data_IF_974748891936
#
_entry.id   IF_974748891936
#
_cell.length_a   1.000
_cell.length_b   1.000
_cell.length_c   1.000
_cell.angle_alpha   90.00
_cell.angle_beta   90.00
_cell.angle_gamma   90.00
#
_symmetry.space_group_name_H-M   'P 1'
#
loop_
_entity.id
_entity.type
_entity.pdbx_description
1 polymer ?
#
# COMPACT_ATOMS: atom_id res chain seq x y z
N UNK A 1 -14.54 -37.70 -12.29
CA UNK A 1 -14.34 -35.70 -12.63
C UNK A 1 -12.68 -35.75 -12.00
N UNK A 2 -11.45 -34.84 -12.74
CA UNK A 2 -10.74 -35.04 -12.21
C UNK A 2 -10.50 -33.69 -11.13
N UNK A 3 -9.77 -34.06 -10.02
CA UNK A 3 -9.58 -32.65 -9.22
C UNK A 3 -8.81 -31.27 -9.59
N UNK A 4 -8.73 -31.43 -10.85
CA UNK A 4 -8.28 -30.22 -11.51
C UNK A 4 -8.70 -29.51 -12.56
N UNK A 5 -10.45 -29.34 -12.63
CA UNK A 5 -11.07 -28.40 -13.56
C UNK A 5 -11.93 -27.57 -12.43
N UNK A 6 -11.37 -27.71 -11.26
CA UNK A 6 -11.83 -26.88 -10.28
C UNK A 6 -12.09 -25.65 -9.96
N UNK A 7 -10.76 -25.04 -10.20
CA UNK A 7 -9.96 -23.62 -10.02
C UNK A 7 -10.60 -23.08 -11.40
N UNK A 8 -10.97 -21.45 -10.68
CA UNK A 8 -11.43 -20.62 -11.35
C UNK A 8 -12.88 -20.24 -12.52
N UNK A 9 -13.71 -21.28 -11.49
CA UNK A 9 -15.13 -21.09 -11.90
C UNK A 9 -16.11 -20.29 -11.07
N UNK A 10 -16.89 -19.28 -11.43
CA UNK A 10 -18.04 -18.96 -10.91
C UNK A 10 -18.98 -19.39 -10.16
N UNK A 11 -18.68 -19.19 -8.68
CA UNK A 11 -19.88 -20.30 -7.81
C UNK A 11 -20.66 -18.74 -7.09
N UNK A 12 -22.03 -18.82 -8.03
CA UNK A 12 -22.88 -17.76 -7.84
C UNK A 12 -23.35 -17.99 -6.51
N UNK A 13 -24.05 -18.98 -5.89
CA UNK A 13 -24.49 -19.29 -4.37
C UNK A 13 -23.78 -19.02 -3.76
N UNK A 14 -22.42 -19.42 -3.95
CA UNK A 14 -21.66 -18.84 -2.48
C UNK A 14 -21.43 -16.84 -2.40
N UNK A 15 -20.61 -16.78 -3.67
CA UNK A 15 -20.75 -14.95 -4.23
C UNK A 15 -22.03 -14.51 -3.41
N UNK A 16 -23.35 -14.54 -3.92
CA UNK A 16 -24.28 -14.19 -3.40
C UNK A 16 -24.56 -13.98 -1.43
N UNK A 17 -24.05 -15.65 -0.97
CA UNK A 17 -23.89 -15.02 0.22
C UNK A 17 -23.22 -14.61 1.13
N UNK A 18 -21.68 -14.18 0.47
CA UNK A 18 -20.72 -13.27 0.64
C UNK A 18 -21.37 -12.10 0.55
N UNK A 19 -22.03 -11.79 -0.67
CA UNK A 19 -22.34 -10.13 -1.02
C UNK A 19 -23.69 -9.91 -0.03
N UNK A 20 -24.02 -11.21 0.61
CA UNK A 20 -25.26 -11.05 1.61
C UNK A 20 -24.78 -10.55 3.02
N UNK A 21 -23.68 -11.17 3.43
CA UNK A 21 -22.97 -10.72 4.48
C UNK A 21 -22.12 -9.44 4.52
N UNK A 22 -21.75 -8.93 3.71
CA UNK A 22 -21.25 -7.62 3.31
C UNK A 22 -22.55 -6.51 3.30
N UNK A 23 -23.58 -7.01 2.65
CA UNK A 23 -25.15 -6.03 3.28
C UNK A 23 -25.18 -5.77 4.58
N UNK A 24 -25.55 -7.04 5.39
CA UNK A 24 -25.55 -7.20 6.27
C UNK A 24 -24.82 -6.54 7.60
N UNK A 25 -23.53 -6.47 7.51
CA UNK A 25 -22.68 -5.73 7.70
C UNK A 25 -22.53 -4.06 7.96
N UNK A 26 -23.08 -3.75 6.76
CA UNK A 26 -22.75 -2.51 6.49
C UNK A 26 -24.08 -1.82 6.86
N UNK A 27 -23.63 -1.11 8.39
CA UNK A 27 -24.56 -0.43 9.40
C UNK A 27 -24.84 1.13 8.66
N UNK A 28 -24.23 1.87 7.77
CA UNK A 28 -24.52 2.89 7.61
C UNK A 28 -25.01 2.93 5.94
N UNK A 29 -25.44 1.81 5.67
CA UNK A 29 -26.05 1.45 4.04
C UNK A 29 -24.91 1.69 2.93
N UNK A 30 -23.95 2.69 3.45
CA UNK A 30 -22.92 3.29 2.43
C UNK A 30 -22.67 2.73 1.27
N UNK A 31 -22.75 1.18 0.96
CA UNK A 31 -22.49 0.61 0.09
C UNK A 31 -23.41 -0.34 -0.55
N UNK A 32 -25.19 0.13 -0.44
CA UNK A 32 -25.55 -0.78 -0.71
C UNK A 32 -26.40 -0.20 -2.04
N UNK A 33 -26.25 0.73 -2.57
CA UNK A 33 -26.63 1.96 -4.15
C UNK A 33 -25.69 2.27 -4.30
N UNK A 34 -25.62 2.44 -5.33
CA UNK A 34 -24.69 3.71 -6.16
C UNK A 34 -24.85 4.80 -5.72
N UNK A 35 -23.97 5.48 -5.91
CA UNK A 35 -23.85 7.16 -5.04
C UNK A 35 -24.37 8.03 -5.96
N UNK A 36 -25.34 8.59 -5.64
CA UNK A 36 -25.99 9.47 -6.16
C UNK A 36 -25.46 10.92 -6.35
N UNK A 37 -25.39 11.15 -8.03
CA UNK A 37 -24.45 12.63 -8.23
C UNK A 37 -25.56 13.79 -7.76
N UNK A 38 -26.79 13.49 -7.26
CA UNK A 38 -27.73 15.04 -6.76
C UNK A 38 -26.80 15.00 -5.12
N UNK A 39 -26.78 13.98 -4.05
CA UNK A 39 -26.12 14.19 -2.80
C UNK A 39 -24.81 14.64 -2.96
N UNK A 40 -23.49 13.82 -3.61
CA UNK A 40 -22.58 13.91 -3.94
C UNK A 40 -21.80 14.42 -5.20
N UNK A 41 -21.96 15.73 -5.26
CA UNK A 41 -22.20 16.16 -6.63
C UNK A 41 -20.58 16.02 -7.63
N UNK A 42 -19.74 16.07 -6.51
CA UNK A 42 -18.13 15.76 -6.79
C UNK A 42 -17.85 13.99 -6.78
N UNK A 43 -18.62 12.95 -6.63
CA UNK A 43 -17.90 11.90 -6.31
C UNK A 43 -17.25 11.12 -7.31
N UNK A 44 -17.94 11.32 -8.70
CA UNK A 44 -17.62 10.95 -9.85
C UNK A 44 -16.54 11.77 -10.16
N UNK A 45 -16.01 12.81 -9.91
CA UNK A 45 -15.17 13.63 -10.23
C UNK A 45 -13.82 13.31 -9.66
N UNK A 46 -14.04 12.29 -8.57
CA UNK A 46 -12.72 11.85 -7.67
C UNK A 46 -12.78 10.25 -7.68
N UNK A 47 -13.94 9.38 -8.40
CA UNK A 47 -14.35 8.15 -8.40
C UNK A 47 -14.19 7.94 -9.67
N UNK A 48 -13.42 7.11 -9.98
CA UNK A 48 -12.84 6.55 -11.72
C UNK A 48 -14.36 5.68 -11.79
N UNK A 49 -14.19 4.44 -11.01
CA UNK A 49 -14.73 3.22 -10.95
C UNK A 49 -15.69 2.73 -10.15
N UNK A 50 -16.73 3.83 -10.33
CA UNK A 50 -17.75 3.19 -9.06
C UNK A 50 -18.41 1.96 -9.01
N UNK A 51 -18.62 1.65 -7.96
CA UNK A 51 -19.15 0.23 -7.68
C UNK A 51 -20.04 0.24 -6.41
N UNK A 52 -20.70 -0.88 -5.93
CA UNK A 52 -21.83 -1.02 -4.85
C UNK A 52 -22.34 -2.59 -4.74
N UNK A 53 -22.71 -3.18 -3.44
CA UNK A 53 -23.02 -4.22 -3.59
C UNK A 53 -24.32 -4.80 -4.40
N UNK A 54 -25.11 -3.56 -4.38
CA UNK A 54 -26.68 -3.66 -5.37
C UNK A 54 -26.08 -4.21 -7.04
N UNK A 55 -24.83 -3.12 -7.37
CA UNK A 55 -24.53 -3.45 -9.21
C UNK A 55 -23.94 -4.78 -8.82
N UNK A 56 -22.91 -4.82 -7.65
CA UNK A 56 -22.04 -6.34 -7.68
C UNK A 56 -23.05 -7.42 -7.87
N UNK A 57 -24.25 -7.66 -6.78
CA UNK A 57 -25.04 -8.80 -6.76
C UNK A 57 -25.72 -8.87 -7.94
N UNK A 58 -25.90 -7.72 -8.85
CA UNK A 58 -26.81 -7.85 -10.31
C UNK A 58 -25.89 -8.64 -11.30
N UNK A 59 -24.81 -8.36 -11.18
CA UNK A 59 -23.48 -8.75 -11.67
C UNK A 59 -23.08 -10.08 -11.61
N UNK A 60 -23.12 -10.96 -10.59
CA UNK A 60 -23.04 -12.12 -9.99
C UNK A 60 -23.97 -13.08 -11.07
N UNK A 61 -25.56 -12.29 -10.62
CA UNK A 61 -26.59 -12.88 -10.69
C UNK A 61 -26.88 -12.92 -12.18
N UNK A 62 -26.16 -11.82 -13.25
CA UNK A 62 -25.88 -11.99 -14.72
C UNK A 62 -24.99 -12.83 -15.04
N UNK A 63 -24.07 -13.29 -14.34
CA UNK A 63 -23.07 -13.93 -14.61
C UNK A 63 -22.05 -13.58 -15.22
N UNK A 64 -22.19 -12.25 -15.28
CA UNK A 64 -20.97 -11.31 -16.24
C UNK A 64 -19.75 -11.63 -15.29
N UNK A 65 -19.42 -11.58 -14.08
CA UNK A 65 -18.23 -12.16 -13.50
C UNK A 65 -17.32 -13.68 -14.13
N UNK A 66 -16.51 -13.78 -14.11
CA UNK A 66 -15.45 -14.93 -14.70
C UNK A 66 -15.80 -16.48 -13.54
N UNK A 67 -14.99 -15.47 -12.58
CA UNK A 67 -14.91 -16.22 -11.67
C UNK A 67 -15.17 -15.38 -10.19
N UNK A 68 -15.07 -16.55 -9.17
CA UNK A 68 -15.19 -16.08 -7.64
C UNK A 68 -14.29 -14.64 -7.18
N UNK A 69 -13.02 -14.83 -7.47
CA UNK A 69 -12.11 -13.97 -7.47
C UNK A 69 -12.33 -12.47 -8.33
N UNK A 70 -12.91 -12.33 -9.33
CA UNK A 70 -13.55 -11.31 -9.76
C UNK A 70 -14.56 -10.47 -9.09
N UNK A 71 -15.16 -10.93 -8.17
CA UNK A 71 -16.26 -10.46 -7.32
C UNK A 71 -15.53 -9.86 -5.83
N UNK A 72 -14.58 -10.55 -5.54
CA UNK A 72 -13.47 -10.22 -4.45
C UNK A 72 -12.44 -8.60 -4.72
N UNK A 73 -12.47 -9.12 -6.06
CA UNK A 73 -11.87 -7.68 -6.54
C UNK A 73 -13.10 -6.44 -7.11
N UNK A 74 -13.84 -6.88 -7.03
CA UNK A 74 -15.18 -6.17 -7.24
C UNK A 74 -15.36 -5.68 -5.70
N UNK A 75 -15.68 -6.02 -4.65
CA UNK A 75 -15.71 -5.65 -3.47
C UNK A 75 -14.45 -5.07 -3.08
N UNK A 76 -13.12 -5.35 -3.39
CA UNK A 76 -12.33 -4.77 -2.75
C UNK A 76 -12.17 -3.42 -3.37
N UNK A 77 -12.30 -2.84 -4.79
CA UNK A 77 -12.76 -1.69 -5.38
C UNK A 77 -13.41 -0.86 -4.80
N UNK A 78 -14.72 -1.46 -4.71
CA UNK A 78 -16.15 -0.86 -3.37
C UNK A 78 -15.14 0.05 -2.40
N UNK A 79 -14.61 -0.62 -1.98
CA UNK A 79 -13.69 -0.26 -0.92
C UNK A 79 -13.06 0.68 -0.68
N UNK A 80 -12.23 0.67 -1.29
CA UNK A 80 -10.80 1.16 -1.67
C UNK A 80 -11.59 2.82 -2.43
N UNK A 81 -12.88 2.90 -2.94
CA UNK A 81 -13.45 4.30 -3.50
C UNK A 81 -14.03 5.09 -2.22
N UNK A 82 -14.89 4.05 -1.14
CA UNK A 82 -14.91 4.72 0.25
C UNK A 82 -13.57 5.14 0.61
N UNK A 83 -12.78 4.35 1.14
CA UNK A 83 -11.20 4.72 1.23
C UNK A 83 -10.60 6.06 0.95
N UNK A 84 -10.95 6.32 -0.64
CA UNK A 84 -10.50 7.32 -1.07
C UNK A 84 -11.09 8.67 -1.39
N UNK A 85 -12.21 8.61 -1.19
CA UNK A 85 -13.75 9.80 -1.17
C UNK A 85 -13.59 10.19 0.39
N UNK A 86 -13.72 9.42 1.18
CA UNK A 86 -14.19 10.23 2.52
C UNK A 86 -13.02 10.11 3.14
N UNK A 87 -12.93 11.49 4.33
CA UNK A 87 -12.11 11.99 5.09
C UNK A 87 -11.99 11.11 6.27
N UNK A 88 -10.29 10.52 6.24
CA UNK A 88 -9.87 10.17 7.70
C UNK A 88 -10.97 10.50 9.11
N UNK A 89 -11.43 9.36 9.69
CA UNK A 89 -11.50 9.41 10.74
C UNK A 89 -13.47 9.85 11.12
N UNK A 90 -13.64 10.10 9.58
CA UNK A 90 -15.40 10.05 9.44
C UNK A 90 -15.64 8.61 9.78
N UNK A 91 -17.32 8.25 10.10
CA UNK A 91 -17.91 6.84 10.05
C UNK A 91 -17.72 6.01 9.07
N UNK A 92 -17.74 6.67 8.00
CA UNK A 92 -17.76 5.92 6.81
C UNK A 92 -16.68 5.70 6.52
N UNK A 93 -15.70 6.38 6.65
CA UNK A 93 -13.94 5.95 6.67
C UNK A 93 -13.37 4.68 7.48
N UNK A 94 -14.28 4.83 8.09
CA UNK A 94 -14.11 3.81 9.93
C UNK A 94 -14.45 2.48 9.12
N UNK A 95 -15.90 2.64 8.78
CA UNK A 95 -16.91 1.85 8.21
C UNK A 95 -15.90 1.01 6.78
N UNK A 96 -15.43 1.61 6.20
CA UNK A 96 -14.75 0.80 5.31
C UNK A 96 -13.45 0.56 5.15
N UNK A 97 -12.56 0.83 6.86
CA UNK A 97 -11.36 0.39 7.22
C UNK A 97 -12.23 -1.11 8.18
N UNK A 98 -13.25 -1.41 8.54
CA UNK A 98 -13.48 -2.15 9.25
C UNK A 98 -14.02 -3.50 7.89
N UNK A 99 -14.24 -2.93 6.65
CA UNK A 99 -14.87 -3.78 5.60
C UNK A 99 -13.52 -4.30 5.18
N UNK A 100 -12.12 -3.48 4.71
CA UNK A 100 -11.23 -4.18 4.71
C UNK A 100 -10.68 -4.99 5.40
N UNK A 101 -10.96 -4.82 6.69
CA UNK A 101 -10.14 -5.93 7.71
C UNK A 101 -10.63 -7.51 7.27
N UNK A 102 -12.16 -7.71 7.32
CA UNK A 102 -13.14 -8.48 7.62
C UNK A 102 -13.43 -9.22 6.43
N UNK A 103 -13.34 -8.55 5.17
CA UNK A 103 -13.96 -9.05 3.82
C UNK A 103 -13.76 -10.20 3.17
N UNK A 104 -12.45 -10.75 3.63
CA UNK A 104 -11.73 -11.94 2.73
C UNK A 104 -11.92 -13.18 3.83
N UNK A 105 -12.27 -12.88 5.21
CA UNK A 105 -12.71 -13.72 6.42
C UNK A 105 -14.35 -14.04 5.68
N UNK A 106 -14.99 -13.17 5.73
CA UNK A 106 -16.46 -13.03 5.23
C UNK A 106 -16.38 -14.01 3.84
N UNK A 107 -15.57 -13.88 3.22
CA UNK A 107 -15.27 -14.36 1.67
C UNK A 107 -15.02 -15.92 1.92
N UNK A 108 -14.23 -16.35 2.83
CA UNK A 108 -14.02 -17.60 3.31
C UNK A 108 -15.43 -18.36 3.97
N UNK A 109 -15.93 -17.56 4.75
CA UNK A 109 -16.87 -17.76 5.36
C UNK A 109 -17.93 -18.28 4.43
N UNK A 110 -17.87 -17.88 3.25
CA UNK A 110 -18.93 -17.95 2.45
C UNK A 110 -18.37 -19.18 1.73
N UNK A 111 -17.37 -19.96 1.76
CA UNK A 111 -16.92 -21.14 1.50
C UNK A 111 -16.16 -20.71 -0.12
N UNK A 112 -15.96 -19.48 -0.21
CA UNK A 112 -15.01 -19.14 -1.40
C UNK A 112 -13.19 -19.34 -1.12
N UNK A 113 -12.63 -19.55 -2.18
CA UNK A 113 -11.32 -19.43 -2.48
C UNK A 113 -10.77 -18.08 -1.90
N UNK A 114 -9.56 -17.93 -1.18
CA UNK A 114 -9.26 -16.74 -1.18
C UNK A 114 -7.63 -16.66 -1.44
N UNK A 115 -6.80 -16.58 -2.43
CA UNK A 115 -5.97 -16.01 -2.78
C UNK A 115 -5.41 -14.73 -2.15
N UNK A 116 -4.80 -14.76 -1.43
CA UNK A 116 -4.05 -13.83 -0.33
C UNK A 116 -3.16 -12.94 -0.94
N UNK A 117 -2.31 -13.66 -2.00
CA UNK A 117 -1.29 -12.93 -2.57
C UNK A 117 -1.82 -12.42 -4.00
N UNK A 118 -3.24 -13.28 -4.61
CA UNK A 118 -4.17 -12.27 -5.53
C UNK A 118 -4.84 -11.73 -5.15
N UNK A 119 -5.46 -11.47 -3.56
CA UNK A 119 -6.28 -10.27 -3.32
C UNK A 119 -5.48 -9.18 -3.50
N UNK A 120 -6.37 -7.89 -4.26
CA UNK A 120 -6.65 -7.06 -4.71
C UNK A 120 -6.47 -6.46 -2.83
N UNK A 121 -5.69 -6.01 -2.27
CA UNK A 121 -5.53 -4.68 -1.21
C UNK A 121 -5.06 -3.65 -1.87
N UNK A 122 -6.40 -2.25 -2.15
CA UNK A 122 -5.55 -1.30 -2.32
C UNK A 122 -4.83 -0.58 -0.84
N UNK A 123 -3.69 -1.08 -0.71
CA UNK A 123 -2.38 -0.68 0.03
C UNK A 123 -2.19 0.10 -1.22
N UNK A 124 -2.85 1.77 -0.68
CA UNK A 124 -2.46 3.12 -1.03
C UNK A 124 -1.49 2.94 -2.05
N UNK A 125 -1.56 2.17 -3.51
CA UNK A 125 -0.67 2.11 -4.06
C UNK A 125 0.18 3.70 -4.21
N UNK A 126 1.55 3.18 -3.66
CA UNK A 126 2.15 4.20 -4.81
C UNK A 126 2.58 5.17 -5.96
N UNK A 127 1.83 6.24 -5.61
CA UNK A 127 2.18 6.51 -7.20
C UNK A 127 3.60 6.65 -7.67
N UNK A 128 3.43 4.94 -8.41
CA UNK A 128 4.87 5.05 -9.62
C UNK A 128 4.42 5.74 -10.91
N UNK A 129 4.99 7.15 -10.39
CA UNK A 129 4.71 7.84 -11.45
C UNK A 129 5.99 7.99 -11.84
N UNK A 130 6.38 7.02 -12.86
CA UNK A 130 7.54 6.44 -13.70
C UNK A 130 8.07 8.27 -14.73
N UNK A 131 6.87 9.18 -14.22
CA UNK A 131 7.08 10.33 -14.69
C UNK A 131 8.36 11.24 -13.60
N UNK A 132 7.98 10.85 -12.07
CA UNK A 132 8.82 11.34 -11.45
C UNK A 132 9.75 10.64 -10.98
N UNK A 133 10.15 9.20 -11.30
CA UNK A 133 11.50 8.40 -11.14
C UNK A 133 12.40 9.09 -12.62
N UNK A 134 11.69 9.27 -13.34
CA UNK A 134 12.50 9.88 -14.77
C UNK A 134 12.94 12.02 -14.61
N UNK A 135 12.25 12.05 -13.82
CA UNK A 135 12.40 13.61 -13.60
C UNK A 135 13.08 13.91 -11.83
N UNK A 136 13.60 12.85 -11.45
CA UNK A 136 14.46 12.75 -10.50
C UNK A 136 16.07 11.79 -10.73
N UNK A 137 15.48 10.70 -12.10
CA UNK A 137 17.39 10.90 -12.98
C UNK A 137 17.64 11.54 -14.06
N UNK A 138 16.65 12.57 -14.39
CA UNK A 138 17.42 13.23 -15.35
C UNK A 138 17.72 14.66 -14.10
N UNK A 139 17.14 15.31 -13.05
CA UNK A 139 17.90 16.17 -12.57
C UNK A 139 19.07 15.88 -11.95
N UNK A 140 19.35 14.62 -11.72
CA UNK A 140 20.42 13.66 -10.87
C UNK A 140 21.37 13.55 -12.05
N UNK A 141 21.48 13.14 -13.07
CA UNK A 141 22.09 13.34 -14.53
C UNK A 141 22.76 14.53 -14.24
N UNK A 142 21.57 15.57 -14.45
CA UNK A 142 22.03 17.11 -14.86
C UNK A 142 23.07 17.56 -13.92
N UNK A 143 22.85 17.32 -12.42
CA UNK A 143 23.54 17.34 -11.45
C UNK A 143 24.99 16.94 -11.30
N UNK A 144 25.17 15.69 -11.69
CA UNK A 144 25.90 14.72 -12.31
C UNK A 144 27.31 14.89 -12.98
N UNK A 145 26.73 15.63 -14.14
CA UNK A 145 27.09 16.41 -14.86
C UNK A 145 27.58 17.17 -15.03
N UNK A 146 27.24 18.68 -13.70
CA UNK A 146 27.85 20.05 -13.28
C UNK A 146 28.96 19.22 -12.42
N UNK A 147 29.04 18.51 -11.78
CA UNK A 147 29.96 17.65 -10.31
C UNK A 147 31.14 17.50 -11.41
N UNK A 148 31.26 17.15 -12.57
CA UNK A 148 32.10 16.07 -13.34
C UNK A 148 32.81 17.31 -14.46
N UNK A 149 32.34 18.16 -14.85
CA UNK A 149 32.94 19.34 -15.38
C UNK A 149 33.60 20.04 -14.24
N UNK A 150 33.24 20.36 -12.86
CA UNK A 150 33.88 20.99 -11.77
C UNK A 150 35.17 20.25 -11.46
N UNK A 151 35.14 19.34 -11.14
CA UNK A 151 36.28 17.87 -11.45
C UNK A 151 37.25 17.68 -12.46
N UNK A 152 36.84 18.26 -13.45
CA UNK A 152 37.96 18.03 -14.60
C UNK A 152 38.66 19.70 -14.58
N UNK A 153 37.93 20.41 -14.35
CA UNK A 153 38.38 22.09 -14.55
C UNK A 153 39.43 21.95 -13.65
N UNK A 154 38.97 21.55 -12.24
CA UNK A 154 39.63 21.45 -11.13
C UNK A 154 41.33 20.48 -11.45
N UNK A 155 41.43 19.56 -12.56
CA UNK A 155 42.75 18.74 -12.70
C UNK A 155 43.64 19.02 -13.72
N UNK A 156 42.94 20.64 -14.29
CA UNK A 156 43.78 21.26 -15.32
C UNK A 156 44.53 22.00 -15.01
N UNK A 157 45.77 22.00 -14.02
CA UNK A 157 46.69 22.91 -13.61
C UNK A 157 47.74 23.34 -15.18
N UNK A 158 47.48 24.20 -15.74
CA UNK A 158 47.82 24.09 -16.90
C UNK A 158 49.57 24.05 -17.15
N UNK A 159 50.03 23.11 -18.25
CA UNK A 159 51.17 23.01 -18.21
C UNK A 159 52.36 24.04 -17.94
N UNK A 160 51.85 25.53 -18.03
CA UNK A 160 53.30 26.00 -18.20
C UNK A 160 53.52 26.22 -16.13
N UNK A 161 52.42 26.50 -15.84
CA UNK A 161 52.14 26.77 -14.23
C UNK A 161 53.25 25.69 -13.41
N UNK A 162 52.81 24.66 -13.89
CA UNK A 162 53.67 23.26 -13.43
C UNK A 162 55.27 23.33 -13.88
N UNK A 163 55.55 23.75 -15.48
CA UNK A 163 56.84 23.90 -15.46
C UNK A 163 57.22 25.04 -15.09
N UNK A 164 56.65 26.09 -14.52
CA UNK A 164 57.43 27.21 -13.85
C UNK A 164 57.26 26.68 -12.18
N UNK A 165 56.47 25.68 -11.12
CA UNK A 165 56.71 25.03 -10.13
C UNK A 165 57.74 24.14 -10.20
N UNK A 166 57.78 23.41 -11.35
CA UNK A 166 59.17 22.70 -10.76
C UNK A 166 60.39 22.75 -12.15
N UNK A 167 60.53 24.29 -12.00
CA UNK A 167 61.98 24.47 -13.16
C UNK A 167 63.19 24.64 -12.20
N UNK A 168 63.46 23.25 -12.16
CA UNK A 168 65.22 23.93 -10.90
C UNK A 168 66.01 24.71 -11.86
N UNK A 169 65.80 25.49 -11.33
CA UNK A 169 67.01 26.70 -11.47
C UNK A 169 68.47 26.14 -11.03
N UNK A 170 69.53 25.52 -11.82
CA UNK A 170 70.45 25.47 -12.19
C UNK A 170 71.57 26.92 -11.92
N UNK A 171 71.96 27.00 -10.46
CA UNK A 171 73.18 28.00 -10.26
C UNK A 171 74.46 27.47 -11.10
N UNK A 172 75.31 27.88 -11.57
CA UNK A 172 76.62 28.18 -11.75
C UNK A 172 77.04 28.43 -10.84
N UNK A 173 78.07 27.93 -10.26
CA UNK A 173 78.93 27.94 -8.50
C UNK A 173 79.25 29.54 -8.40
N UNK A 174 79.13 30.02 -6.87
CA UNK A 174 80.12 31.28 -6.83
C UNK A 174 80.22 31.81 -5.37
N UNK A 175 80.77 31.07 -4.15
CA UNK A 175 80.81 31.75 -2.94
C UNK A 175 79.93 32.63 -1.82
N UNK A 176 79.87 31.41 -0.72
CA UNK A 176 80.14 31.98 0.26
C UNK A 176 79.31 33.20 1.78
N UNK A 177 79.56 32.32 2.87
CA UNK A 177 79.00 32.42 4.07
C UNK A 177 77.59 33.36 4.29
N UNK A 178 76.95 33.16 5.62
CA UNK A 178 77.51 32.98 6.87
C UNK A 178 75.93 32.72 7.94
N UNK A 179 76.05 31.63 8.73
CA UNK A 179 75.48 32.23 9.90
C UNK A 179 74.04 32.80 10.46
N UNK A 180 73.42 32.57 11.03
CA UNK A 180 73.37 31.61 12.29
C UNK A 180 72.01 31.61 13.24
N UNK A 181 71.58 30.78 13.73
CA UNK A 181 70.51 31.13 14.84
C UNK A 181 68.92 30.65 14.69
N UNK A 182 68.72 29.32 14.99
CA UNK A 182 68.28 29.51 17.24
C UNK A 182 66.55 29.75 16.91
N UNK A 183 66.24 28.98 18.19
CA UNK A 183 65.19 29.16 18.42
C UNK A 183 63.90 28.53 18.11
N UNK A 184 63.09 27.82 18.56
CA UNK A 184 62.44 27.14 19.39
C UNK A 184 61.23 27.73 19.80
N UNK A 185 60.14 26.56 20.84
CA UNK A 185 59.13 26.87 21.14
C UNK A 185 57.44 26.32 20.36
N UNK A 186 57.52 25.45 20.52
CA UNK A 186 56.84 24.59 21.40
C UNK A 186 55.01 25.45 21.75
N UNK A 187 54.21 24.36 22.14
CA UNK A 187 53.28 24.95 23.02
C UNK A 187 51.94 24.86 22.05
N UNK A 188 50.62 23.93 22.48
CA UNK A 188 50.28 22.75 23.08
C UNK A 188 48.42 22.81 22.55
N UNK A 189 48.05 21.91 23.02
CA UNK A 189 46.52 21.40 23.87
C UNK A 189 46.04 20.56 23.01
N UNK A 190 45.75 19.61 23.12
CA UNK A 190 44.87 18.52 23.30
C UNK A 190 43.68 18.63 23.70
N UNK A 191 42.82 17.63 23.99
CA UNK A 191 41.80 17.50 24.61
C UNK A 191 40.47 18.10 24.56
N UNK A 192 38.79 17.54 24.27
CA UNK A 192 37.96 17.10 25.39
C UNK A 192 36.89 16.47 24.19
N UNK A 193 36.70 15.16 24.55
CA UNK A 193 35.64 14.23 25.49
C UNK A 193 34.74 15.19 25.89
N UNK A 194 33.43 13.30 25.10
CA UNK A 194 32.68 13.13 25.65
C UNK A 194 31.23 13.92 25.22
N UNK A 195 29.82 13.68 25.77
CA UNK A 195 29.04 12.62 26.12
C UNK A 195 28.27 11.71 24.76
N UNK A 196 27.68 10.49 25.28
CA UNK A 196 26.51 9.78 24.83
C UNK A 196 25.68 9.80 25.59
N UNK A 197 24.48 9.45 25.22
CA UNK A 197 23.60 8.79 26.14
C UNK A 197 22.23 8.44 25.08
N UNK A 198 21.99 7.30 25.41
CA UNK A 198 20.93 5.80 24.40
C UNK A 198 20.29 6.18 25.92
N UNK A 199 18.89 5.14 25.87
CA UNK A 199 17.73 4.85 26.44
C UNK A 199 16.37 5.72 26.37
N UNK A 200 15.46 5.02 26.49
CA UNK A 200 15.21 3.55 26.67
C UNK A 200 13.96 3.16 25.75
N UNK A 201 13.22 2.18 25.85
CA UNK A 201 11.91 1.31 25.47
C UNK A 201 10.51 2.24 26.35
N UNK A 202 9.70 1.37 26.32
CA UNK A 202 8.39 1.05 27.42
C UNK A 202 7.28 0.58 26.44
N UNK A 203 6.85 -0.69 26.57
CA UNK A 203 5.94 -1.73 26.49
C UNK A 203 4.69 -1.65 26.97
N UNK A 204 3.64 -1.52 27.29
CA UNK A 204 2.76 -2.19 27.68
C UNK A 204 1.57 -2.47 27.31
N UNK A 205 1.43 -4.07 27.38
CA UNK A 205 0.40 -4.78 27.08
C UNK A 205 -0.84 -4.74 27.96
N UNK A 206 -1.72 -5.64 28.18
CA UNK A 206 -2.77 -5.98 29.27
C UNK A 206 -4.03 -5.57 29.06
N UNK A 207 -5.22 -6.14 28.99
CA UNK A 207 -6.22 -7.06 29.32
C UNK A 207 -6.74 -7.64 28.85
N UNK A 208 -7.40 -8.70 29.10
CA UNK A 208 -8.91 -9.23 28.64
C UNK A 208 -9.86 -9.24 29.59
N UNK A 209 -11.15 -9.24 28.77
CA UNK A 209 -12.02 -10.18 30.15
C UNK A 209 -13.37 -10.55 29.38
N UNK A 210 -13.72 -11.75 29.67
CA UNK A 210 -14.74 -12.53 29.13
C UNK A 210 -16.53 -12.38 29.20
N UNK A 211 -17.55 -12.22 28.34
CA UNK A 211 -18.63 -12.64 28.85
C UNK A 211 -19.57 -14.08 27.79
N UNK A 212 -19.52 -14.89 28.81
CA UNK A 212 -20.09 -16.39 28.38
C UNK A 212 -21.73 -16.11 28.34
N UNK A 213 -22.87 -17.06 28.22
CA UNK A 213 -24.15 -16.95 27.92
C UNK A 213 -25.19 -17.16 26.80
N UNK A 214 -25.63 -17.77 26.24
CA UNK A 214 -26.42 -19.09 26.57
C UNK A 214 -28.05 -18.55 26.45
N UNK A 215 -28.89 -19.78 25.85
CA UNK A 215 -29.81 -20.44 25.61
C UNK A 215 -30.93 -19.70 24.16
N UNK A 216 -30.89 -21.11 23.84
CA UNK A 216 -31.87 -22.13 23.64
C UNK A 216 -33.32 -21.86 22.77
N UNK A 217 -33.81 -22.91 22.07
CA UNK A 217 -34.72 -23.54 21.28
C UNK A 217 -36.41 -22.86 21.56
N UNK A 218 -36.59 -22.77 19.85
CA UNK A 218 -37.90 -23.89 19.73
C UNK A 218 -38.36 -23.98 18.65
N UNK A 219 -38.75 -24.91 18.64
CA UNK A 219 -39.31 -25.43 16.81
C UNK A 219 -41.06 -24.78 16.58
N UNK A 220 -41.35 -24.84 15.64
CA UNK A 220 -42.56 -24.78 15.14
C UNK A 220 -42.45 -26.00 14.05
N UNK A 221 -43.47 -26.77 13.99
CA UNK A 221 -44.01 -27.78 13.09
C UNK A 221 -45.23 -26.90 12.10
N UNK A 222 -44.92 -26.85 10.74
CA UNK A 222 -47.10 -27.06 10.53
C UNK A 222 -46.62 -28.24 9.17
N UNK A 223 -46.76 -29.36 9.08
CA UNK A 223 -47.52 -30.54 8.62
C UNK A 223 -48.79 -29.39 7.83
N UNK A 224 -48.96 -29.74 6.92
CA UNK A 224 -50.38 -29.44 5.69
C UNK A 224 -49.55 -30.27 4.22
N UNK A 225 -49.78 -31.79 4.17
CA UNK A 225 -50.92 -32.65 3.88
C UNK A 225 -51.40 -31.80 2.23
N UNK A 226 -52.44 -33.16 2.12
CA UNK A 226 -52.85 -33.19 0.96
C UNK A 226 -52.22 -33.23 -0.32
N UNK A 227 -51.75 -34.63 -0.94
CA UNK A 227 -53.17 -35.21 -1.73
C UNK A 227 -53.08 -34.60 -3.25
N UNK A 228 -52.64 -35.46 -4.18
CA UNK A 228 -53.32 -36.12 -5.00
C UNK A 228 -52.65 -36.85 -6.14
N UNK A 229 -52.50 -38.14 -6.16
CA UNK A 229 -53.20 -38.95 -7.22
C UNK A 229 -52.59 -38.97 -8.68
N UNK A 230 -52.00 -39.70 -8.96
CA UNK A 230 -51.68 -40.78 -10.15
C UNK A 230 -53.39 -40.48 -10.94
N UNK A 231 -52.90 -40.24 -12.15
CA UNK A 231 -54.29 -40.73 -13.29
C UNK A 231 -52.89 -41.01 -14.35
N UNK A 232 -53.68 -42.33 -14.98
CA UNK A 232 -53.13 -42.82 -15.60
C UNK A 232 -52.81 -42.07 -17.32
N UNK A 233 -52.17 -42.84 -18.04
CA UNK A 233 -52.11 -42.97 -19.79
C UNK A 233 -52.60 -42.53 -20.45
N UNK A 234 -52.18 -42.19 -21.85
CA UNK A 234 -52.88 -42.64 -22.94
C UNK A 234 -53.23 -41.21 -24.17
#
# INVERSE_FOLDING_TARGET
MSKREREGTLDKTRCLAFVRRLWDLDELRMFHHPVSTAELPDYHKIIRNPIDLSTIRREIEAGTYAADADVQNAVAQMIANALEYNEKGTAWHRQALSFRRVYLDLARQSGLAVDVDEAYIPSRAFKDDESTLRKAERRNEENLGVVLKELEAEKEVPLEELIAKYKRVEKPNGDNKSDDDDDDDDDDDDEDEEDEEDDDEEDEEDDDEDDDDDEEEEDDDDENDDENDDDESS
#
